data_IF_443260928337
#
_entry.id   IF_443260928337
#
_cell.length_a   1.000
_cell.length_b   1.000
_cell.length_c   1.000
_cell.angle_alpha   90.00
_cell.angle_beta   90.00
_cell.angle_gamma   90.00
#
_symmetry.space_group_name_H-M   'P 1'
#
loop_
_entity.id
_entity.type
_entity.pdbx_description
1 polymer ?
#
# COMPACT_ATOMS: atom_id res chain seq x y z
N UNK A 1 20.31 19.82 -3.07
CA UNK A 1 20.92 18.76 -2.98
C UNK A 1 21.03 18.38 -3.61
N UNK A 2 22.23 17.72 -4.19
CA UNK A 2 23.15 16.55 -5.42
C UNK A 2 22.44 15.05 -5.17
N UNK A 3 22.50 14.35 -6.00
CA UNK A 3 22.56 12.50 -5.90
C UNK A 3 23.75 12.00 -5.39
N UNK A 4 23.62 11.51 -4.33
CA UNK A 4 24.85 10.94 -4.01
C UNK A 4 25.45 9.48 -4.76
N UNK A 5 26.54 9.69 -4.86
CA UNK A 5 27.07 8.55 -6.15
C UNK A 5 26.72 7.75 -5.77
N UNK A 6 26.61 5.88 -6.66
CA UNK A 6 26.27 4.85 -6.24
C UNK A 6 26.44 4.52 -4.92
N UNK A 7 27.98 4.53 -5.14
CA UNK A 7 28.68 3.67 -3.92
C UNK A 7 28.17 4.59 -2.24
N UNK A 8 27.74 5.81 -2.23
CA UNK A 8 27.36 6.68 -0.97
C UNK A 8 26.09 6.51 -0.83
N UNK A 9 25.21 6.36 -2.05
CA UNK A 9 23.92 6.43 -1.77
C UNK A 9 23.27 4.87 -1.09
N UNK A 10 21.96 5.00 0.04
CA UNK A 10 21.43 4.07 0.57
C UNK A 10 21.30 2.55 -0.91
N UNK A 11 21.63 1.75 -0.36
CA UNK A 11 20.62 0.63 -1.38
C UNK A 11 19.52 0.25 -0.95
N UNK A 12 18.25 0.10 -1.86
CA UNK A 12 16.81 0.31 -1.23
C UNK A 12 16.85 -0.93 -2.44
N UNK A 13 15.50 -1.45 -1.42
CA UNK A 13 14.28 -2.94 -2.03
C UNK A 13 13.41 -2.13 -1.86
N UNK A 14 12.54 -3.10 -2.54
CA UNK A 14 10.75 -2.69 -2.93
C UNK A 14 10.20 -4.19 -2.84
N UNK A 15 8.99 -3.79 -2.10
CA UNK A 15 7.91 -5.20 -2.11
C UNK A 15 6.62 -4.64 -2.17
N UNK A 16 6.33 -5.77 -3.10
CA UNK A 16 4.86 -5.46 -3.68
C UNK A 16 4.14 -6.48 -2.79
N UNK A 17 2.94 -5.44 -2.16
CA UNK A 17 2.18 -6.29 -1.91
C UNK A 17 0.63 -6.25 -2.03
N UNK A 18 -0.06 -7.05 -2.03
CA UNK A 18 -1.75 -6.95 -2.01
C UNK A 18 -2.55 -6.66 -0.45
N UNK A 19 -2.97 -6.00 -0.75
CA UNK A 19 -4.01 -5.47 0.19
C UNK A 19 -5.24 -6.28 0.32
N UNK A 20 -5.73 -7.00 1.09
CA UNK A 20 -7.06 -7.44 1.28
C UNK A 20 -8.06 -6.58 2.15
N UNK A 21 -8.98 -6.45 1.72
CA UNK A 21 -9.88 -5.46 2.58
C UNK A 21 -10.75 -4.97 1.83
N UNK A 22 -12.48 -4.65 2.18
CA UNK A 22 -13.51 -4.26 1.26
C UNK A 22 -13.57 -2.61 1.03
N UNK A 23 -12.41 -1.83 1.72
CA UNK A 23 -12.22 -0.49 1.19
C UNK A 23 -10.70 -0.10 0.62
N UNK A 24 -10.81 0.71 -0.16
CA UNK A 24 -9.84 1.14 -1.04
C UNK A 24 -9.12 2.12 -0.03
N UNK A 25 -7.35 2.28 0.68
CA UNK A 25 -7.06 2.39 1.20
C UNK A 25 -6.42 3.47 0.54
N UNK A 26 -6.38 4.93 0.60
CA UNK A 26 -5.38 5.92 -0.19
C UNK A 26 -3.75 5.48 0.32
N UNK A 27 -2.93 5.97 0.13
CA UNK A 27 -1.72 5.91 -0.17
C UNK A 27 -0.89 6.19 1.35
N UNK A 28 -1.46 7.43 1.54
CA UNK A 28 -1.34 7.60 2.65
C UNK A 28 -1.62 7.34 3.95
N UNK A 29 -2.78 6.45 3.68
CA UNK A 29 -3.66 5.50 4.86
C UNK A 29 -2.39 4.19 4.73
N UNK A 30 -2.26 3.96 3.64
CA UNK A 30 -1.38 2.91 3.70
C UNK A 30 0.07 3.03 4.35
N UNK A 31 0.59 4.16 3.98
CA UNK A 31 1.58 4.62 4.67
C UNK A 31 1.76 4.85 6.34
N UNK A 32 0.25 4.98 7.02
CA UNK A 32 0.13 5.03 8.22
C UNK A 32 0.22 4.04 8.93
N UNK A 33 -0.99 3.02 8.32
CA UNK A 33 -0.28 1.46 8.58
C UNK A 33 0.52 0.68 8.66
N UNK A 34 1.65 1.21 7.65
CA UNK A 34 2.71 0.69 7.60
C UNK A 34 3.68 0.96 8.65
N UNK A 35 3.84 2.68 8.86
CA UNK A 35 4.76 3.26 9.76
C UNK A 35 4.26 2.73 11.05
N UNK A 36 3.22 2.89 11.67
CA UNK A 36 2.57 2.55 12.99
C UNK A 36 3.33 0.60 13.32
N UNK A 37 2.56 0.28 12.36
CA UNK A 37 3.47 -1.35 12.48
C UNK A 37 4.67 -1.98 12.45
N UNK A 38 5.77 -1.50 11.65
CA UNK A 38 7.19 -1.00 11.69
C UNK A 38 7.66 -0.71 12.85
N UNK A 39 6.66 0.86 13.34
CA UNK A 39 7.12 1.33 14.86
C UNK A 39 6.59 0.21 16.08
N UNK A 40 5.42 -0.19 15.88
CA UNK A 40 4.99 -1.39 17.07
C UNK A 40 6.10 -2.67 17.04
N UNK A 41 6.41 -3.04 16.10
CA UNK A 41 7.18 -4.34 16.32
C UNK A 41 8.70 -4.39 16.11
N UNK A 42 9.25 -3.00 15.83
CA UNK A 42 10.81 -2.88 15.78
C UNK A 42 11.32 -1.80 16.35
N UNK A 43 10.43 -0.48 16.71
CA UNK A 43 10.24 0.41 17.69
C UNK A 43 11.09 1.40 16.69
N UNK A 44 11.40 2.95 17.19
CA UNK A 44 11.83 4.17 15.98
C UNK A 44 13.27 3.68 15.89
N UNK A 45 13.80 3.24 16.11
CA UNK A 45 15.51 2.13 15.92
C UNK A 45 15.87 1.47 14.73
N UNK A 46 14.47 0.37 14.81
CA UNK A 46 14.36 -0.62 13.62
C UNK A 46 13.88 0.12 12.40
N UNK A 47 12.95 0.73 12.84
CA UNK A 47 11.92 1.96 11.68
C UNK A 47 12.74 2.89 10.98
N UNK A 48 13.88 3.75 11.79
CA UNK A 48 15.40 4.69 10.81
C UNK A 48 15.76 3.56 10.25
N UNK A 49 16.62 2.55 10.79
CA UNK A 49 17.48 1.80 10.06
C UNK A 49 17.24 0.74 8.87
N UNK A 50 15.99 0.82 8.68
CA UNK A 50 14.88 0.24 7.94
C UNK A 50 14.10 1.13 6.80
N UNK A 51 14.06 2.33 7.20
CA UNK A 51 14.32 3.49 6.13
C UNK A 51 12.34 3.22 5.33
N UNK A 52 11.65 2.64 5.57
CA UNK A 52 10.36 2.16 5.45
C UNK A 52 9.78 3.42 4.43
N UNK A 53 8.85 3.32 3.53
CA UNK A 53 8.46 4.15 2.84
C UNK A 53 7.44 3.45 1.82
N UNK A 54 5.84 3.88 1.70
CA UNK A 54 4.85 3.55 0.46
C UNK A 54 5.27 4.57 -0.64
N UNK A 55 5.66 3.87 -2.00
CA UNK A 55 6.27 4.75 -2.97
C UNK A 55 4.94 4.68 -3.94
N UNK A 56 3.87 3.65 -3.85
CA UNK A 56 3.04 3.80 -4.71
C UNK A 56 2.07 2.76 -3.93
N UNK A 57 0.78 2.99 -4.69
CA UNK A 57 -0.52 2.50 -4.20
C UNK A 57 -1.81 2.52 -5.44
N UNK A 58 -2.54 1.66 -5.59
CA UNK A 58 -3.47 1.70 -6.35
C UNK A 58 -4.15 0.38 -6.66
N UNK A 59 -5.72 0.67 -6.68
CA UNK A 59 -6.75 -0.62 -5.87
C UNK A 59 -5.97 -1.15 -4.99
N UNK A 60 -5.94 -2.49 -5.06
CA UNK A 60 -5.50 -3.58 -4.16
C UNK A 60 -4.08 -3.61 -3.77
N UNK A 61 -3.58 -3.15 -4.35
CA UNK A 61 -2.08 -3.12 -4.62
C UNK A 61 -1.16 -2.08 -3.91
N UNK A 62 0.53 -2.33 -3.26
CA UNK A 62 0.95 -1.38 -2.45
C UNK A 62 2.11 -1.33 -3.08
N UNK A 63 3.42 -0.69 -3.08
CA UNK A 63 4.57 -1.36 -3.44
C UNK A 63 5.41 -0.15 -2.04
N UNK A 64 6.12 -1.14 -1.40
CA UNK A 64 6.48 -0.60 0.10
C UNK A 64 8.20 -0.67 -0.42
N UNK A 65 8.69 0.72 0.09
CA UNK A 65 10.63 0.60 -0.27
C UNK A 65 10.71 0.18 1.73
N UNK A 66 12.19 -0.03 1.38
CA UNK A 66 13.37 -0.58 2.54
C UNK A 66 14.24 -0.05 2.16
N UNK A 67 15.34 -0.10 3.54
CA UNK A 67 16.92 -0.54 3.25
C UNK A 67 17.11 -1.68 2.30
N UNK A 68 18.07 -2.35 1.80
CA UNK A 68 18.24 -3.64 1.35
C UNK A 68 18.60 -4.93 2.56
N UNK A 69 18.07 -5.72 2.79
CA UNK A 69 18.13 -6.73 3.86
C UNK A 69 16.85 -6.93 4.64
N UNK A 70 16.68 -5.86 4.43
CA UNK A 70 14.89 -5.53 5.60
C UNK A 70 13.68 -6.02 5.04
N UNK A 71 13.80 -6.78 4.00
CA UNK A 71 13.29 -7.27 3.26
C UNK A 71 11.90 -7.65 4.11
N UNK A 72 12.68 -8.92 4.53
CA UNK A 72 11.56 -9.85 5.63
C UNK A 72 10.99 -9.14 6.54
N UNK A 73 11.52 -8.19 7.40
CA UNK A 73 11.37 -7.41 8.68
C UNK A 73 10.15 -6.59 8.22
N UNK A 74 10.51 -5.63 6.65
CA UNK A 74 9.32 -5.43 6.30
C UNK A 74 7.72 -5.77 5.73
N UNK A 75 7.82 -7.29 5.45
CA UNK A 75 6.92 -8.15 5.19
C UNK A 75 6.36 -8.67 6.42
N UNK A 76 7.00 -8.82 7.89
CA UNK A 76 6.68 -9.13 8.79
C UNK A 76 5.82 -8.12 9.43
N UNK A 77 6.86 -6.88 9.55
CA UNK A 77 5.68 -5.41 9.85
C UNK A 77 4.15 -5.57 9.34
N UNK A 78 3.98 -6.02 7.82
CA UNK A 78 2.76 -5.75 7.43
C UNK A 78 2.40 -6.97 7.66
N UNK A 79 2.33 -8.51 8.18
CA UNK A 79 1.87 -9.26 8.17
C UNK A 79 0.84 -9.25 9.19
N UNK A 80 1.20 -8.17 9.98
CA UNK A 80 0.45 -8.27 11.47
C UNK A 80 -0.44 -7.13 11.80
N UNK A 81 -0.72 -6.44 10.83
CA UNK A 81 -1.46 -5.33 10.19
C UNK A 81 -3.02 -5.85 10.20
N UNK A 82 -4.09 -6.05 11.04
CA UNK A 82 -5.47 -6.58 10.53
C UNK A 82 -6.46 -5.79 10.86
N UNK A 83 -6.10 -4.15 10.50
CA UNK A 83 -6.75 -2.91 10.02
C UNK A 83 -6.37 -2.29 9.16
N UNK A 84 -6.93 -1.18 8.56
CA UNK A 84 -6.76 -0.33 7.93
C UNK A 84 -8.15 1.23 8.11
N UNK A 85 -7.92 2.17 8.43
CA UNK A 85 -8.91 2.36 8.59
C UNK A 85 -10.27 2.25 9.58
N UNK A 86 -9.67 1.74 10.29
CA UNK A 86 -10.60 0.84 11.08
C UNK A 86 -11.38 -0.34 10.92
N UNK A 87 -11.14 -0.54 9.23
CA UNK A 87 -12.12 -1.96 8.18
C UNK A 87 -11.13 -2.97 8.33
N UNK A 88 -10.82 -4.07 8.36
CA UNK A 88 -10.12 -5.48 8.40
C UNK A 88 -9.55 -5.42 7.22
N UNK A 89 -8.34 -5.73 7.09
CA UNK A 89 -7.48 -5.89 6.26
C UNK A 89 -6.40 -6.56 6.66
N UNK A 90 -5.87 -7.20 5.63
CA UNK A 90 -4.52 -7.61 5.55
C UNK A 90 -3.65 -8.01 4.43
N UNK A 91 -2.38 -7.50 4.26
CA UNK A 91 -1.05 -7.66 3.70
C UNK A 91 -0.84 -8.83 2.92
N UNK A 92 -0.47 -9.11 2.17
CA UNK A 92 -0.26 -10.40 1.51
C UNK A 92 1.44 -9.58 0.38
N UNK A 93 2.21 -10.50 0.93
CA UNK A 93 3.80 -10.10 0.32
C UNK A 93 3.63 -10.92 -1.13
N UNK A 94 3.78 -10.28 -2.35
CA UNK A 94 3.88 -11.14 -3.51
C UNK A 94 4.80 -11.09 -4.20
N UNK A 95 6.42 -10.12 -3.48
CA UNK A 95 7.40 -10.15 -4.43
C UNK A 95 8.45 -8.99 -4.17
N UNK A 96 9.66 -9.30 -4.20
CA UNK A 96 10.55 -8.44 -4.24
C UNK A 96 11.32 -7.63 -5.28
N UNK A 97 11.61 -6.86 -5.51
CA UNK A 97 12.40 -6.14 -6.42
C UNK A 97 13.53 -5.48 -6.49
N UNK A 98 14.94 -4.78 -6.70
CA UNK A 98 15.67 -3.89 -7.11
C UNK A 98 15.00 -2.56 -7.30
N UNK A 99 13.90 -2.70 -8.51
CA UNK A 99 13.04 -1.49 -9.23
C UNK A 99 11.92 -1.59 -8.94
N UNK A 100 10.97 -0.57 -9.07
CA UNK A 100 9.61 -0.68 -8.98
C UNK A 100 8.83 -1.09 -10.16
N UNK A 101 9.73 -0.28 -11.78
CA UNK A 101 9.33 -1.05 -12.93
C UNK A 101 8.75 -2.59 -12.70
N UNK A 102 10.37 -3.48 -12.30
CA UNK A 102 10.12 -4.99 -12.10
C UNK A 102 8.90 -5.44 -11.41
N UNK A 103 8.00 -4.83 -10.61
CA UNK A 103 6.99 -5.15 -9.42
C UNK A 103 5.72 -4.46 -10.11
N UNK A 104 5.51 -3.56 -10.90
CA UNK A 104 4.66 -2.97 -11.53
C UNK A 104 4.29 -4.16 -12.44
N UNK A 105 4.82 -4.74 -13.38
CA UNK A 105 4.78 -5.52 -14.51
C UNK A 105 4.01 -6.88 -13.80
N UNK A 106 4.19 -7.10 -12.83
CA UNK A 106 3.22 -8.15 -11.35
C UNK A 106 2.16 -8.08 -11.08
N UNK A 107 1.87 -6.57 -11.51
CA UNK A 107 0.63 -6.40 -10.78
C UNK A 107 -0.89 -7.08 -11.69
N UNK A 108 -1.46 -7.77 -10.88
CA UNK A 108 -2.94 -7.92 -12.07
C UNK A 108 -3.77 -7.57 -11.59
N UNK A 109 -4.58 -6.55 -12.75
CA UNK A 109 -5.74 -5.92 -12.45
C UNK A 109 -7.02 -6.67 -12.31
N UNK A 110 -7.54 -7.63 -11.52
CA UNK A 110 -8.79 -8.22 -12.07
C UNK A 110 -9.42 -7.22 -12.31
N UNK A 111 -10.03 -8.12 -13.59
CA UNK A 111 -10.88 -6.95 -14.44
C UNK A 111 -12.13 -7.06 -13.78
N UNK A 112 -13.03 -6.25 -13.28
CA UNK A 112 -14.61 -5.90 -12.28
C UNK A 112 -14.85 -6.70 -13.00
N UNK A 113 -15.69 -7.70 -12.39
CA UNK A 113 -16.72 -8.34 -12.76
C UNK A 113 -18.44 -7.61 -12.28
N UNK A 114 -19.17 -7.36 -13.41
CA UNK A 114 -20.16 -7.02 -13.06
C UNK A 114 -20.71 -7.27 -11.67
N UNK A 115 -20.48 -7.98 -10.93
CA UNK A 115 -20.91 -8.59 -9.62
C UNK A 115 -20.26 -8.21 -8.58
N UNK A 116 -18.98 -7.44 -8.71
CA UNK A 116 -18.45 -6.94 -7.44
C UNK A 116 -18.51 -5.61 -6.83
N UNK A 117 -18.69 -6.12 -5.79
CA UNK A 117 -19.08 -4.73 -4.97
C UNK A 117 -18.15 -3.62 -4.70
N UNK A 118 -18.52 -2.95 -5.48
CA UNK A 118 -17.58 -1.32 -5.67
C UNK A 118 -16.90 -0.84 -4.14
N UNK A 119 -15.99 -1.02 -3.89
CA UNK A 119 -15.04 -0.53 -2.46
C UNK A 119 -15.07 0.72 -1.95
N UNK A 120 -15.77 1.05 -1.76
CA UNK A 120 -15.68 2.38 -0.75
C UNK A 120 -14.30 2.98 -0.37
N UNK A 121 -14.56 4.19 -0.67
CA UNK A 121 -13.37 4.93 -0.09
C UNK A 121 -12.75 4.83 1.49
N UNK A 122 -11.70 4.66 1.67
CA UNK A 122 -11.48 4.63 3.25
C UNK A 122 -11.88 6.45 3.72
N UNK A 123 -12.62 6.64 5.23
CA UNK A 123 -13.48 7.26 5.09
C UNK A 123 -13.82 8.58 4.73
N UNK A 124 -15.12 9.09 4.74
CA UNK A 124 -15.42 10.16 4.35
C UNK A 124 -15.03 10.95 3.34
N UNK A 125 -13.61 11.11 2.07
CA UNK A 125 -13.94 11.97 0.77
C UNK A 125 -15.06 11.31 0.27
N UNK A 126 -15.28 12.46 -0.43
CA UNK A 126 -16.54 12.56 -1.51
C UNK A 126 -15.79 12.18 -2.83
N UNK A 127 -15.72 11.47 -3.58
CA UNK A 127 -14.91 10.82 -4.87
C UNK A 127 -15.07 12.67 -5.88
N UNK A 128 -14.53 13.12 -5.99
CA UNK A 128 -14.91 14.76 -6.75
C UNK A 128 -13.91 14.89 -7.67
N UNK A 129 -12.74 13.79 -7.34
CA UNK A 129 -11.40 13.56 -8.57
C UNK A 129 -11.04 12.12 -8.41
N UNK A 130 -11.56 11.33 -8.81
CA UNK A 130 -11.22 10.09 -9.63
C UNK A 130 -11.47 10.49 -10.89
N UNK A 131 -10.06 9.81 -11.70
CA UNK A 131 -9.66 10.30 -13.17
C UNK A 131 -10.99 9.11 -13.66
N UNK A 132 -11.47 10.14 -15.14
CA UNK A 132 -12.52 9.39 -14.98
C UNK A 132 -12.39 7.72 -15.80
N UNK A 133 -11.09 7.52 -16.37
CA UNK A 133 -11.01 6.49 -16.51
C UNK A 133 -10.96 5.22 -14.93
N UNK A 134 -11.23 5.76 -13.79
CA UNK A 134 -11.37 4.75 -12.94
C UNK A 134 -12.60 5.43 -12.10
N UNK A 135 -13.53 6.14 -12.20
CA UNK A 135 -14.68 7.18 -11.71
C UNK A 135 -15.45 5.75 -11.46
N UNK A 136 -15.74 4.97 -12.19
CA UNK A 136 -16.84 3.37 -12.34
C UNK A 136 -16.33 2.30 -11.34
N UNK A 137 -14.83 2.71 -10.33
CA UNK A 137 -14.97 1.37 -9.48
C UNK A 137 -15.08 1.61 -7.76
N UNK A 138 -15.59 2.93 -7.96
CA UNK A 138 -15.76 3.12 -6.18
C UNK A 138 -17.70 3.77 -5.93
N UNK A 139 -18.41 3.44 -5.64
CA UNK A 139 -18.99 3.81 -5.02
C UNK A 139 -19.10 4.56 -3.48
N UNK A 140 -19.62 5.33 -3.21
CA UNK A 140 -19.75 6.48 -1.66
C UNK A 140 -20.08 5.48 -0.78
N UNK A 141 -20.30 5.41 0.30
CA UNK A 141 -21.37 4.76 1.54
C UNK A 141 -22.53 5.68 1.43
N UNK A 142 -22.44 6.87 0.99
CA UNK A 142 -24.07 7.26 0.70
C UNK A 142 -25.07 6.24 -0.70
N UNK A 143 -24.15 6.10 -1.32
CA UNK A 143 -24.37 5.52 -2.48
C UNK A 143 -25.73 4.09 -2.39
N UNK A 144 -24.76 3.50 -1.30
CA UNK A 144 -25.63 2.06 -0.78
C UNK A 144 -26.61 2.94 0.05
N UNK A 145 -26.69 3.47 0.66
CA UNK A 145 -27.79 3.88 1.92
C UNK A 145 -28.95 3.91 1.26
N UNK A 146 -28.89 4.17 -0.20
CA UNK A 146 -29.91 4.84 -0.89
C UNK A 146 -31.16 3.65 -1.58
N UNK A 147 -31.29 2.57 -1.44
CA UNK A 147 -32.36 1.75 -1.59
C UNK A 147 -32.79 1.41 -0.01
#
# INVERSE_FOLDING_TARGET
MSVLPPTLRENRRYVLFRIITLVNPTQKEVYRSMAESVTALFGDAGAAQMHPAVVWSEGEYAIARCTRGHEKSLVAALSVVTRICGEPAAFRSIAASGTILSLKKKVVHEVPDDTAYPGHLCAGKKVNNLSKENGHRYLTRDDIIKE
#
